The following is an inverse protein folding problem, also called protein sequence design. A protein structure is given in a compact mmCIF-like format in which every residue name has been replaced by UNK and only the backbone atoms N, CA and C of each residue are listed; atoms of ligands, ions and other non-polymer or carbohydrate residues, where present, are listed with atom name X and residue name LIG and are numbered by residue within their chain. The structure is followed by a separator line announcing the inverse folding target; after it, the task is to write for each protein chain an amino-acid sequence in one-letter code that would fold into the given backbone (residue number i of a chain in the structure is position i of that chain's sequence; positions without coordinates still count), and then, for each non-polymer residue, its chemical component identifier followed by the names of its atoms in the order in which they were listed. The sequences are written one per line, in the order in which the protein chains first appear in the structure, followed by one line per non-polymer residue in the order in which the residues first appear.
data_IF_004126833896
#
_entry.id   IF_004126833896
#
_cell.length_a   1.000
_cell.length_b   1.000
_cell.length_c   1.000
_cell.angle_alpha   90.00
_cell.angle_beta   90.00
_cell.angle_gamma   90.00
#
_symmetry.space_group_name_H-M   'P 1'
#
loop_
_entity.id
_entity.type
_entity.pdbx_description
1 polymer ?
#
# COMPACT_ATOMS: atom_id res chain seq x y z
N UNK A 1 4.40 -20.73 2.95
CA UNK A 1 3.42 -19.50 2.40
C UNK A 1 3.40 -17.95 3.62
N UNK A 2 4.24 -16.92 3.37
CA UNK A 2 4.62 -16.19 4.80
C UNK A 2 2.66 -15.57 4.41
N UNK A 3 2.70 -15.78 5.92
CA UNK A 3 1.23 -15.08 6.27
C UNK A 3 1.17 -13.49 6.42
N UNK A 4 0.54 -12.50 5.93
CA UNK A 4 -0.19 -11.84 5.86
C UNK A 4 0.72 -10.86 7.23
N UNK A 5 1.34 -9.79 7.63
CA UNK A 5 1.70 -9.14 8.67
C UNK A 5 0.68 -7.92 8.53
N UNK A 6 -0.23 -7.99 9.54
CA UNK A 6 -1.57 -7.25 9.70
C UNK A 6 -0.68 -5.65 10.51
N UNK A 7 0.27 -5.91 11.69
CA UNK A 7 0.76 -5.15 11.93
C UNK A 7 1.71 -4.04 11.11
N UNK A 8 2.40 -4.73 10.37
CA UNK A 8 3.24 -4.25 9.17
C UNK A 8 1.76 -3.33 8.49
N UNK A 9 0.63 -3.77 7.63
CA UNK A 9 -0.32 -2.71 6.94
C UNK A 9 -0.51 -2.10 7.87
N UNK A 10 -0.67 -2.16 9.25
CA UNK A 10 -1.31 -0.76 9.98
C UNK A 10 -0.33 -0.22 10.36
N UNK A 11 0.71 -0.08 10.00
CA UNK A 11 1.94 0.57 10.76
C UNK A 11 2.26 1.54 9.41
N UNK A 12 1.91 0.84 7.95
CA UNK A 12 2.14 1.34 6.88
C UNK A 12 0.91 2.34 6.54
N UNK A 13 -0.13 2.23 6.91
CA UNK A 13 -1.62 2.94 6.48
C UNK A 13 -1.58 3.96 7.82
N UNK A 14 -0.44 4.29 8.34
CA UNK A 14 -0.62 5.05 9.54
C UNK A 14 0.53 5.92 9.61
N UNK A 15 1.48 5.69 8.20
CA UNK A 15 2.87 6.05 8.04
C UNK A 15 3.99 5.83 8.11
N UNK A 16 3.73 4.66 9.49
CA UNK A 16 5.43 4.20 10.17
C UNK A 16 6.02 3.25 9.10
N UNK A 17 5.82 3.02 8.60
CA UNK A 17 6.34 1.87 7.51
C UNK A 17 6.20 2.63 6.15
N UNK A 18 7.12 2.36 5.16
CA UNK A 18 7.41 2.86 3.80
C UNK A 18 7.39 1.46 2.68
N UNK A 19 7.38 1.58 1.95
CA UNK A 19 7.22 0.56 1.12
C UNK A 19 8.43 -0.70 0.77
N UNK A 20 9.65 -0.17 0.90
CA UNK A 20 10.65 -1.04 1.17
C UNK A 20 10.40 -2.05 2.27
N UNK A 21 9.81 -1.55 3.12
CA UNK A 21 9.63 -2.13 4.56
C UNK A 21 8.73 -3.62 4.36
N UNK A 22 7.71 -3.59 3.29
CA UNK A 22 6.92 -4.02 2.95
C UNK A 22 6.80 -5.22 2.44
N UNK A 23 6.46 -6.51 2.76
CA UNK A 23 6.26 -7.45 1.67
C UNK A 23 5.46 -7.19 0.10
N UNK A 24 5.15 -7.98 -0.99
CA UNK A 24 4.73 -7.16 -2.14
C UNK A 24 3.10 -7.65 -1.74
N UNK A 25 2.87 -8.26 -1.32
CA UNK A 25 1.10 -8.87 -0.29
C UNK A 25 1.05 -7.58 0.17
N UNK A 26 1.97 -6.99 1.32
CA UNK A 26 1.47 -6.24 2.26
C UNK A 26 1.52 -4.93 1.73
N UNK A 27 2.13 -4.62 0.80
CA UNK A 27 1.99 -3.28 -0.48
C UNK A 27 0.44 -3.47 -0.64
N UNK A 28 0.25 -4.83 -1.32
CA UNK A 28 -0.94 -4.67 -2.12
C UNK A 28 -2.01 -4.55 -1.59
N UNK A 29 -2.22 -5.06 0.05
CA UNK A 29 -3.59 -4.86 1.14
C UNK A 29 -3.51 -3.32 1.52
N UNK A 30 -2.28 -2.78 1.54
CA UNK A 30 -2.32 -1.06 1.80
C UNK A 30 -2.52 -0.44 1.18
N UNK A 31 -2.44 -0.70 -0.29
CA UNK A 31 -3.17 0.25 -1.43
C UNK A 31 -4.65 -0.17 -1.56
N UNK A 32 -4.75 -1.48 -1.75
CA UNK A 32 -6.56 -1.82 -1.76
C UNK A 32 -7.58 -1.16 -0.61
N UNK A 33 -6.63 -1.18 0.62
CA UNK A 33 -7.35 -0.42 1.73
C UNK A 33 -7.37 1.21 1.68
N UNK A 34 -6.48 1.46 1.45
CA UNK A 34 -6.29 3.21 1.04
C UNK A 34 -6.95 3.37 -0.07
N UNK A 35 -7.36 2.86 -1.34
CA UNK A 35 -8.19 2.89 -2.00
C UNK A 35 -9.64 3.05 -1.76
N UNK A 36 -9.90 2.28 -1.04
CA UNK A 36 -11.25 1.59 -0.86
C UNK A 36 -11.53 2.94 0.61
N UNK A 37 -10.73 3.36 0.98
CA UNK A 37 -10.74 5.21 1.69
C UNK A 37 -11.32 6.00 0.96
N UNK A 38 -10.80 5.61 -0.23
CA UNK A 38 -11.22 6.93 -0.99
C UNK A 38 -9.81 7.55 -1.31
N UNK A 39 -8.95 7.13 -0.92
CA UNK A 39 -7.45 7.78 -1.08
C UNK A 39 -6.73 7.65 -2.54
N UNK A 40 -6.40 8.62 -3.18
CA UNK A 40 -5.98 8.43 -4.64
C UNK A 40 -4.33 7.87 -4.58
N UNK A 41 -3.97 8.00 -5.94
CA UNK A 41 -3.15 7.24 -6.24
C UNK A 41 -1.53 7.93 -5.98
N UNK A 42 -1.53 9.33 -6.20
CA UNK A 42 -0.52 10.17 -5.81
C UNK A 42 -0.79 10.35 -3.84
N UNK A 43 -1.62 10.07 -3.56
CA UNK A 43 -1.56 10.23 -1.75
C UNK A 43 -1.67 8.48 -1.57
N UNK A 44 -1.50 7.05 -1.88
CA UNK A 44 -1.12 6.36 -1.79
C UNK A 44 0.24 6.12 -1.92
N UNK A 45 0.55 6.86 -2.96
CA UNK A 45 2.02 6.62 -3.22
C UNK A 45 2.97 7.76 -2.04
N UNK A 46 2.81 9.03 -1.78
CA UNK A 46 2.91 9.71 -0.64
C UNK A 46 2.89 8.73 0.41
N UNK A 47 1.93 8.17 0.83
CA UNK A 47 1.92 7.39 2.35
C UNK A 47 2.98 6.16 2.11
N UNK A 48 3.41 5.49 1.05
CA UNK A 48 4.55 4.83 1.03
C UNK A 48 5.56 4.87 0.82
N UNK A 49 6.14 5.96 0.60
CA UNK A 49 6.97 7.19 0.14
C UNK A 49 7.51 6.70 -1.08
N UNK A 50 7.02 6.55 -2.32
CA UNK A 50 7.58 5.95 -3.49
C UNK A 50 6.66 7.36 -4.65
N UNK A 51 7.66 7.21 -5.81
CA UNK A 51 6.66 7.05 -7.28
C UNK A 51 5.52 6.65 -7.28
N UNK A 52 4.31 7.47 -7.88
CA UNK A 52 3.47 6.91 -7.96
C UNK A 52 3.09 5.49 -9.52
N UNK A 53 4.59 5.78 -9.62
CA UNK A 53 4.39 4.89 -11.31
C UNK A 53 4.83 3.59 -10.38
N UNK A 54 5.74 3.27 -8.87
CA UNK A 54 5.59 2.32 -8.91
C UNK A 54 4.73 1.42 -8.46
N UNK A 55 3.62 1.91 -8.22
CA UNK A 55 2.61 1.29 -7.37
C UNK A 55 1.27 1.36 -8.47
N UNK A 56 1.71 1.98 -9.82
CA UNK A 56 0.53 1.84 -10.71
C UNK A 56 -0.41 1.47 -10.47
N UNK A 57 0.04 -0.30 -11.20
CA UNK A 57 -0.30 -1.50 -11.56
C UNK A 57 -0.85 -1.78 -10.88
N UNK A 58 -0.35 -1.93 -9.20
CA UNK A 58 -1.17 -2.28 -7.98
C UNK A 58 -2.26 -1.82 -7.89
N UNK A 59 -2.49 -0.49 -7.89
CA UNK A 59 -3.33 0.55 -7.52
C UNK A 59 -4.34 0.17 -8.29
N UNK A 60 -4.17 -0.05 -9.76
CA UNK A 60 -5.16 -0.41 -10.87
C UNK A 60 -6.09 -1.45 -10.48
N UNK A 61 -5.15 -2.56 -10.35
CA UNK A 61 -5.67 -3.81 -9.75
C UNK A 61 -6.19 -4.16 -8.39
N UNK A 62 -6.21 -2.98 -7.14
CA UNK A 62 -6.43 -3.10 -5.90
C UNK A 62 -8.56 -2.33 -6.40
N UNK A 63 -8.67 -2.21 -7.58
CA UNK A 63 -10.19 -1.79 -7.64
C UNK A 63 -10.68 -2.33 -8.62
N UNK A 64 -10.50 -3.44 -9.65
CA UNK A 64 -11.05 -4.56 -9.88
C UNK A 64 -11.75 -5.70 -9.20
#
# INVERSE_FOLDING_TARGET
MRKLDALAIEAALNGRRTYDDLHPREVFEVVRIARRRGDTLDQVAELLDVDFFTISEEYKAAGA
#
